data_IF_965737247957
#
_entry.id   IF_965737247957
#
_cell.length_a   1.000
_cell.length_b   1.000
_cell.length_c   1.000
_cell.angle_alpha   90.00
_cell.angle_beta   90.00
_cell.angle_gamma   90.00
#
_symmetry.space_group_name_H-M   'P 1'
#
loop_
_entity.id
_entity.type
_entity.pdbx_description
1 polymer ?
#
# COMPACT_ATOMS: atom_id res chain seq x y z
N UNK A 1 -11.08 -32.78 4.17
CA UNK A 1 -11.39 -31.45 3.19
C UNK A 1 -11.29 -30.46 4.50
N UNK A 2 -10.22 -29.08 4.45
CA UNK A 2 -10.23 -28.49 5.05
C UNK A 2 -11.00 -27.13 4.21
N UNK A 3 -11.85 -27.07 5.62
CA UNK A 3 -13.20 -26.05 5.76
C UNK A 3 -12.16 -24.73 5.21
N UNK A 4 -12.19 -23.94 4.82
CA UNK A 4 -11.65 -22.08 4.16
C UNK A 4 -12.89 -21.55 5.16
N UNK A 5 -12.02 -21.74 6.97
CA UNK A 5 -12.51 -20.40 7.35
C UNK A 5 -12.23 -19.03 6.45
N UNK A 6 -13.26 -18.38 6.25
CA UNK A 6 -13.60 -16.82 5.87
C UNK A 6 -13.06 -16.06 6.76
N UNK A 7 -11.98 -15.74 7.03
CA UNK A 7 -11.11 -14.72 7.72
C UNK A 7 -11.83 -13.68 8.47
N UNK A 8 -13.38 -13.29 7.69
CA UNK A 8 -14.27 -12.27 8.02
C UNK A 8 -15.37 -12.69 8.56
N UNK A 9 -15.60 -13.55 9.32
CA UNK A 9 -16.82 -13.07 10.51
C UNK A 9 -15.75 -12.52 11.23
N UNK A 10 -15.92 -11.19 11.06
CA UNK A 10 -15.48 -9.82 12.30
C UNK A 10 -16.88 -9.60 11.80
N UNK A 11 -17.33 -9.97 13.34
CA UNK A 11 -18.76 -9.34 13.47
C UNK A 11 -19.55 -8.40 12.44
N UNK A 12 -20.12 -8.19 12.20
CA UNK A 12 -21.08 -7.47 11.00
C UNK A 12 -21.62 -5.97 11.45
N UNK A 13 -21.25 -5.80 13.18
CA UNK A 13 -20.86 -4.69 13.90
C UNK A 13 -19.76 -3.38 13.29
N UNK A 14 -18.93 -3.94 13.22
CA UNK A 14 -18.04 -3.04 12.38
C UNK A 14 -18.34 -2.69 11.17
N UNK A 15 -19.08 -3.10 10.28
CA UNK A 15 -19.71 -3.17 8.66
C UNK A 15 -20.47 -2.25 8.54
N UNK A 16 -20.94 -1.97 9.81
CA UNK A 16 -22.59 -1.40 9.65
C UNK A 16 -21.91 0.30 10.45
N UNK A 17 -21.07 0.21 11.27
CA UNK A 17 -20.61 1.48 11.62
C UNK A 17 -20.42 2.34 11.43
N UNK A 18 -21.00 3.80 11.57
CA UNK A 18 -20.28 5.07 10.87
C UNK A 18 -18.80 5.25 11.46
N UNK A 19 -18.39 5.97 10.24
CA UNK A 19 -16.95 6.13 10.52
C UNK A 19 -16.58 6.73 11.58
N UNK A 20 -17.22 7.82 12.50
CA UNK A 20 -17.15 8.63 13.61
C UNK A 20 -16.72 7.58 14.32
N UNK A 21 -17.41 6.19 14.66
CA UNK A 21 -18.01 5.34 15.38
C UNK A 21 -16.25 4.28 15.62
N UNK A 22 -16.14 4.56 14.17
CA UNK A 22 -14.82 3.43 13.93
C UNK A 22 -13.86 4.33 14.44
N UNK A 23 -13.68 5.44 14.19
CA UNK A 23 -12.56 6.17 14.45
C UNK A 23 -12.71 6.76 16.14
N UNK A 24 -13.77 6.52 16.40
CA UNK A 24 -14.00 6.61 18.12
C UNK A 24 -13.25 5.33 18.57
N UNK A 25 -13.32 3.52 17.79
CA UNK A 25 -13.02 2.74 18.68
C UNK A 25 -11.38 2.50 18.61
N UNK A 26 -11.08 3.07 17.40
CA UNK A 26 -9.35 2.96 17.23
C UNK A 26 -8.73 4.03 18.28
N UNK A 27 -9.37 4.98 18.52
CA UNK A 27 -8.71 6.25 19.40
C UNK A 27 -9.31 6.36 21.01
N UNK A 28 -10.27 6.12 20.99
CA UNK A 28 -10.93 6.06 22.24
C UNK A 28 -11.12 7.44 22.59
N UNK A 29 -11.33 8.43 21.98
CA UNK A 29 -11.12 9.84 22.27
C UNK A 29 -13.02 10.51 21.76
N UNK A 30 -13.25 10.82 22.74
CA UNK A 30 -14.83 11.22 23.03
C UNK A 30 -14.95 12.57 22.23
N UNK A 31 -13.54 13.43 22.69
CA UNK A 31 -13.59 14.82 21.51
C UNK A 31 -13.45 14.25 20.43
N UNK A 32 -12.93 13.43 19.47
CA UNK A 32 -12.83 12.66 17.91
C UNK A 32 -13.80 12.55 17.73
N UNK A 33 -14.92 11.74 18.37
CA UNK A 33 -16.36 11.44 18.14
C UNK A 33 -17.26 12.63 17.99
N UNK A 34 -16.84 13.85 18.54
CA UNK A 34 -17.64 14.93 18.75
C UNK A 34 -17.88 16.01 17.48
N UNK A 35 -16.16 15.67 17.40
CA UNK A 35 -15.84 16.63 15.56
C UNK A 35 -16.64 15.61 14.63
N UNK A 36 -17.83 15.04 14.65
CA UNK A 36 -18.39 13.90 13.75
C UNK A 36 -18.68 14.95 12.25
N UNK A 37 -18.95 15.93 12.34
CA UNK A 37 -19.02 17.06 11.42
C UNK A 37 -18.18 17.25 9.97
N UNK A 38 -16.76 16.95 11.32
CA UNK A 38 -15.41 17.22 10.36
C UNK A 38 -14.86 15.94 8.99
N UNK A 39 -15.62 14.96 9.66
CA UNK A 39 -15.19 13.57 9.08
C UNK A 39 -16.24 13.16 8.20
N UNK A 40 -16.93 13.72 8.21
CA UNK A 40 -17.97 13.34 7.00
C UNK A 40 -17.84 14.45 5.76
N UNK A 41 -17.10 15.72 6.32
CA UNK A 41 -16.42 16.01 5.21
C UNK A 41 -15.09 15.55 4.85
N UNK A 42 -14.56 14.86 5.38
CA UNK A 42 -13.08 14.04 4.89
C UNK A 42 -13.12 13.59 3.91
N UNK A 43 -14.54 12.86 3.46
CA UNK A 43 -14.82 12.27 2.38
C UNK A 43 -14.72 12.82 0.99
N UNK A 44 -14.84 14.34 1.06
CA UNK A 44 -15.05 15.37 0.02
C UNK A 44 -13.21 15.93 0.21
N UNK A 45 -12.65 15.89 1.02
CA UNK A 45 -11.12 16.71 1.05
C UNK A 45 -10.33 16.07 0.99
N UNK A 46 -10.07 14.36 1.25
CA UNK A 46 -8.93 13.87 1.06
C UNK A 46 -8.31 13.81 2.19
N UNK A 47 -9.42 13.45 3.25
CA UNK A 47 -8.62 13.54 4.70
C UNK A 47 -7.40 11.55 4.52
N UNK A 48 -6.29 11.88 4.61
CA UNK A 48 -5.08 10.67 4.84
C UNK A 48 -5.82 9.64 6.00
N UNK A 49 -5.12 8.39 5.93
CA UNK A 49 -5.58 7.85 7.31
C UNK A 49 -4.38 7.75 7.91
N UNK A 50 -3.12 8.51 7.94
CA UNK A 50 -2.94 8.90 8.16
C UNK A 50 -2.66 9.37 8.71
N UNK A 51 -3.25 10.77 9.01
CA UNK A 51 -3.66 11.94 9.90
C UNK A 51 -4.93 11.65 11.05
N UNK A 52 -5.46 10.58 10.80
CA UNK A 52 -6.02 9.61 11.84
C UNK A 52 -5.35 9.11 12.87
N UNK A 53 -4.41 8.52 12.17
CA UNK A 53 -3.31 7.48 12.80
C UNK A 53 -2.55 8.73 14.07
N UNK A 54 -2.17 9.35 13.38
CA UNK A 54 -1.47 10.99 14.09
C UNK A 54 -1.68 10.71 15.37
N UNK A 55 -3.28 10.91 15.54
CA UNK A 55 -4.23 11.38 16.90
C UNK A 55 -3.78 10.21 17.93
N UNK A 56 -3.92 8.80 17.29
CA UNK A 56 -3.25 7.91 18.15
C UNK A 56 -2.33 8.17 19.27
N UNK A 57 -2.36 7.39 20.48
CA UNK A 57 -1.53 6.95 22.07
C UNK A 57 -0.85 6.39 20.64
N UNK A 58 0.72 6.77 21.17
CA UNK A 58 1.97 5.59 20.77
C UNK A 58 1.63 4.23 20.70
N UNK A 59 0.89 3.21 21.91
CA UNK A 59 0.75 2.35 21.64
C UNK A 59 -0.78 1.63 20.64
N UNK A 60 -1.70 2.58 20.70
CA UNK A 60 -2.37 2.23 19.75
C UNK A 60 -1.98 2.66 18.57
N UNK A 61 -1.24 3.61 17.92
CA UNK A 61 -0.57 3.89 16.99
C UNK A 61 -0.03 2.27 16.40
N UNK A 62 0.93 2.02 17.33
CA UNK A 62 1.61 0.52 16.53
C UNK A 62 0.63 -0.52 16.65
N UNK A 63 -0.79 -0.91 17.38
CA UNK A 63 -1.26 -1.79 17.02
C UNK A 63 -1.96 -1.53 15.71
N UNK A 64 -2.07 -0.27 15.41
CA UNK A 64 -2.85 -0.02 14.33
C UNK A 64 -2.13 -0.26 12.90
N UNK A 65 -0.75 0.37 12.58
CA UNK A 65 -0.31 0.10 11.93
C UNK A 65 0.31 -1.52 11.42
N UNK A 66 0.66 -2.00 12.52
CA UNK A 66 0.59 -3.24 12.45
C UNK A 66 -0.34 -4.21 11.98
N UNK A 67 -1.76 -3.99 11.89
CA UNK A 67 -3.18 -4.21 11.38
C UNK A 67 -3.29 -4.02 10.53
N UNK A 68 -2.96 -2.54 10.29
CA UNK A 68 -2.68 -2.32 8.74
C UNK A 68 -2.00 -3.10 7.62
N UNK A 69 -0.65 -3.41 8.13
CA UNK A 69 0.74 -3.97 7.80
C UNK A 69 0.14 -5.53 7.33
N UNK A 70 -0.95 -5.69 8.07
CA UNK A 70 -0.59 -7.50 8.10
C UNK A 70 -1.68 -7.75 7.26
N UNK A 71 -2.97 -6.77 6.67
CA UNK A 71 -3.84 -6.46 6.08
C UNK A 71 -3.31 -6.43 4.66
N UNK A 72 -2.28 -5.44 4.12
CA UNK A 72 -1.70 -5.75 3.01
C UNK A 72 -1.30 -6.53 2.69
N UNK A 73 -0.34 -7.38 3.49
CA UNK A 73 0.21 -8.66 3.46
C UNK A 73 -0.49 -9.67 2.81
N UNK A 74 -1.57 -10.05 4.14
CA UNK A 74 -3.18 -10.77 3.60
C UNK A 74 -3.93 -10.42 2.15
N UNK A 75 -3.64 -9.60 1.80
CA UNK A 75 -4.62 -9.14 0.02
C UNK A 75 -3.24 -9.11 -0.61
N UNK A 76 -2.03 -9.34 -0.35
CA UNK A 76 -1.04 -9.71 -1.04
C UNK A 76 -0.74 -11.33 -1.78
N UNK A 77 -1.27 -11.95 -0.20
CA UNK A 77 -1.02 -13.24 -0.39
C UNK A 77 -2.82 -13.91 -1.32
N UNK A 78 -3.57 -13.20 -1.33
CA UNK A 78 -4.56 -13.79 -1.82
C UNK A 78 -4.84 -13.54 -3.12
N UNK A 79 -4.03 -12.56 -4.00
CA UNK A 79 -3.56 -12.60 -5.36
C UNK A 79 -2.85 -13.96 -5.72
N UNK A 80 -4.05 -15.06 -6.08
CA UNK A 80 -2.72 -15.75 -7.11
C UNK A 80 -2.45 -15.10 -8.26
N UNK A 81 -0.96 -15.07 -8.54
CA UNK A 81 -0.01 -13.96 -8.98
C UNK A 81 -0.61 -14.44 -10.47
N UNK A 82 -1.45 -13.08 -10.84
CA UNK A 82 -2.23 -13.21 -12.28
C UNK A 82 -0.60 -12.75 -13.16
N UNK A 83 -0.90 -13.40 -14.23
CA UNK A 83 0.32 -12.92 -15.49
C UNK A 83 0.32 -11.10 -15.43
N UNK A 84 1.07 -10.82 -15.39
CA UNK A 84 1.50 -9.32 -15.28
C UNK A 84 1.37 -8.83 -16.71
N UNK A 85 0.32 -9.00 -17.40
CA UNK A 85 0.45 -8.52 -18.63
C UNK A 85 0.01 -7.02 -19.40
N UNK A 86 -0.64 -6.36 -17.94
CA UNK A 86 -0.77 -5.27 -18.30
C UNK A 86 -0.90 -4.23 -17.26
N UNK A 87 -0.44 -2.74 -17.97
CA UNK A 87 -0.25 -1.35 -16.79
C UNK A 87 -1.14 -1.58 -15.76
N UNK A 88 -2.89 -1.85 -15.90
CA UNK A 88 -3.67 -2.04 -14.86
C UNK A 88 -3.50 -3.18 -13.64
N UNK A 89 -2.81 -4.75 -13.98
CA UNK A 89 -2.51 -5.77 -13.38
C UNK A 89 -1.38 -5.51 -12.54
N UNK A 90 -0.40 -4.76 -12.83
CA UNK A 90 0.35 -4.28 -11.98
C UNK A 90 0.37 -2.76 -11.27
N UNK A 91 -0.69 -2.19 -11.65
CA UNK A 91 -1.29 -0.90 -10.72
C UNK A 91 -2.24 -1.23 -10.10
N UNK A 92 -3.01 -2.72 -10.02
CA UNK A 92 -3.85 -3.17 -8.62
C UNK A 92 -3.28 -4.01 -7.68
N UNK A 93 -1.83 -4.32 -8.15
CA UNK A 93 -0.92 -5.47 -7.30
C UNK A 93 -0.12 -4.32 -6.55
N UNK A 94 0.39 -3.25 -6.95
CA UNK A 94 1.21 -2.22 -6.01
C UNK A 94 0.45 -0.68 -5.54
N UNK A 95 -0.38 -0.55 -6.05
CA UNK A 95 -1.31 0.54 -5.77
C UNK A 95 -1.35 0.38 -3.79
N UNK A 96 -2.04 -0.87 -3.32
CA UNK A 96 -2.06 -1.14 -2.24
C UNK A 96 -0.52 -1.18 -1.00
N UNK A 97 0.01 -1.37 -1.94
CA UNK A 97 1.99 -0.86 -1.41
C UNK A 97 2.50 -0.06 -1.69
N UNK A 98 1.78 1.29 -2.48
CA UNK A 98 2.17 2.44 -2.56
C UNK A 98 1.19 3.59 -2.35
N UNK A 99 0.22 3.62 -2.11
CA UNK A 99 -1.15 4.45 -2.07
C UNK A 99 -0.59 5.12 -1.03
N UNK A 100 0.09 4.70 0.00
CA UNK A 100 -0.17 5.69 1.83
C UNK A 100 1.51 6.44 2.22
N UNK A 101 2.46 6.15 0.75
CA UNK A 101 3.73 6.50 1.18
C UNK A 101 4.02 8.13 0.72
N UNK A 102 4.58 8.62 1.68
CA UNK A 102 4.82 10.54 1.32
C UNK A 102 6.39 9.98 1.15
N UNK A 103 7.21 9.68 0.78
CA UNK A 103 8.52 9.38 -0.29
C UNK A 103 8.11 8.64 -1.53
N UNK A 104 8.86 9.46 -2.18
CA UNK A 104 9.08 8.37 -3.64
C UNK A 104 9.86 6.90 -3.42
N UNK A 105 9.29 5.86 -4.10
CA UNK A 105 9.82 4.60 -3.75
C UNK A 105 9.94 3.78 -5.14
N UNK A 106 11.17 3.79 -5.37
CA UNK A 106 11.36 2.53 -6.58
C UNK A 106 11.12 0.98 -6.07
N UNK A 107 10.16 0.44 -6.88
CA UNK A 107 10.09 -1.14 -6.94
C UNK A 107 10.29 -1.85 -7.90
N UNK A 108 10.74 -2.88 -7.80
CA UNK A 108 10.92 -3.83 -9.25
C UNK A 108 10.38 -5.44 -9.24
N UNK A 109 9.48 -5.39 -10.03
CA UNK A 109 8.68 -6.72 -10.14
C UNK A 109 9.55 -7.64 -11.01
N UNK A 110 9.92 -8.80 -10.44
CA UNK A 110 10.86 -9.62 -10.63
C UNK A 110 9.54 -10.91 -11.57
N UNK A 111 9.69 -11.24 -12.86
CA UNK A 111 8.75 -11.88 -13.21
C UNK A 111 9.46 -13.18 -14.21
N UNK A 112 9.24 -13.84 -14.36
CA UNK A 112 9.09 -15.76 -14.78
C UNK A 112 8.65 -15.53 -16.29
N UNK A 113 9.22 -16.73 -17.42
CA UNK A 113 9.02 -16.51 -18.22
C UNK A 113 7.87 -16.74 -19.22
N UNK A 114 6.82 -16.90 -18.01
CA UNK A 114 4.81 -16.76 -17.92
C UNK A 114 4.59 -15.62 -17.43
N UNK A 115 5.46 -14.42 -17.18
CA UNK A 115 5.39 -13.05 -16.58
C UNK A 115 4.44 -12.97 -15.60
N UNK A 116 4.50 -14.29 -14.80
CA UNK A 116 4.07 -14.07 -13.43
C UNK A 116 5.20 -13.19 -12.11
N UNK A 117 4.50 -13.14 -11.32
CA UNK A 117 5.60 -12.72 -10.00
C UNK A 117 6.41 -13.46 -9.55
N UNK A 118 7.77 -13.48 -9.46
CA UNK A 118 8.84 -14.10 -8.29
C UNK A 118 8.64 -13.27 -7.44
N UNK A 119 8.82 -12.02 -7.34
CA UNK A 119 9.05 -11.23 -6.04
C UNK A 119 9.08 -9.77 -6.56
N UNK A 120 8.78 -8.72 -5.55
CA UNK A 120 8.49 -7.78 -5.40
C UNK A 120 10.15 -7.09 -4.40
N UNK A 121 10.95 -6.10 -5.20
CA UNK A 121 11.80 -5.83 -4.21
C UNK A 121 12.22 -4.02 -4.54
N UNK A 122 12.03 -3.51 -3.70
CA UNK A 122 12.28 -2.24 -3.54
C UNK A 122 13.94 -1.49 -3.49
N UNK A 123 13.82 -1.68 -4.70
CA UNK A 123 15.52 -0.47 -5.15
C UNK A 123 16.08 0.65 -4.06
N UNK A 124 15.10 1.28 -4.17
CA UNK A 124 15.23 2.83 -3.68
C UNK A 124 14.00 3.52 -3.19
N UNK A 125 14.45 4.20 -2.19
CA UNK A 125 13.36 5.19 -1.15
C UNK A 125 14.02 6.81 -1.14
N UNK A 126 13.80 7.13 -1.78
CA UNK A 126 13.93 8.51 -2.05
C UNK A 126 13.57 9.70 -1.30
N UNK A 127 14.09 10.73 -1.53
CA UNK A 127 13.07 11.93 -1.30
C UNK A 127 11.73 11.98 -1.45
N UNK A 128 11.63 13.83 -1.43
CA UNK A 128 10.40 14.05 -1.90
C UNK A 128 9.88 14.29 -3.16
N UNK A 129 10.73 14.37 -4.04
CA UNK A 129 11.05 14.24 -5.79
C UNK A 129 11.88 13.73 -6.47
N UNK A 130 12.72 12.57 -5.77
CA UNK A 130 13.41 11.51 -6.58
C UNK A 130 13.76 10.55 -5.41
N UNK A 131 14.14 9.47 -6.39
CA UNK A 131 14.32 8.03 -5.64
C UNK A 131 15.52 7.64 -6.80
N UNK A 132 16.63 7.80 -6.41
CA UNK A 132 17.67 7.39 -7.17
C UNK A 132 17.92 5.74 -7.87
N UNK A 133 18.18 5.44 -9.08
CA UNK A 133 17.43 4.20 -9.43
C UNK A 133 19.13 3.82 -10.09
N UNK A 134 19.75 2.75 -9.47
CA UNK A 134 21.34 2.00 -9.89
C UNK A 134 20.74 0.42 -10.73
N UNK A 135 20.82 0.70 -12.22
CA UNK A 135 20.72 -0.61 -12.54
C UNK A 135 21.54 -1.01 -12.45
N UNK A 136 22.35 -1.77 -11.75
CA UNK A 136 23.30 -2.77 -11.44
C UNK A 136 22.74 -3.66 -10.03
N UNK A 137 22.11 -2.54 -9.06
CA UNK A 137 21.12 -3.20 -8.28
C UNK A 137 19.99 -4.04 -8.89
N UNK A 138 18.88 -3.66 -9.28
CA UNK A 138 17.98 -4.40 -10.56
C UNK A 138 18.60 -5.59 -10.78
N UNK A 139 19.19 -5.58 -11.78
CA UNK A 139 20.16 -6.71 -12.70
C UNK A 139 20.59 -7.51 -11.37
N UNK A 140 21.47 -7.60 -10.40
CA UNK A 140 21.75 -8.09 -9.61
C UNK A 140 20.55 -8.77 -8.47
N UNK A 141 19.32 -8.07 -8.88
CA UNK A 141 18.22 -8.80 -7.88
C UNK A 141 17.91 -9.71 -8.73
N UNK A 142 18.12 -9.06 -10.18
CA UNK A 142 17.31 -10.23 -11.27
C UNK A 142 17.94 -11.38 -11.36
N UNK A 143 19.13 -11.54 -11.51
CA UNK A 143 20.23 -12.46 -11.69
C UNK A 143 20.00 -13.55 -10.40
N UNK A 144 19.74 -13.12 -9.35
CA UNK A 144 19.56 -13.42 -8.35
C UNK A 144 18.50 -14.67 -7.73
N UNK A 145 17.07 -14.12 -8.59
CA UNK A 145 16.24 -14.72 -8.31
C UNK A 145 16.12 -15.32 -9.66
N UNK A 146 16.68 -15.39 -10.21
CA UNK A 146 16.23 -16.13 -11.91
C UNK A 146 15.80 -15.86 -12.59
N UNK A 147 15.09 -14.03 -12.52
CA UNK A 147 13.99 -13.29 -13.13
C UNK A 147 14.24 -13.58 -15.31
N UNK A 148 13.32 -13.68 -15.85
CA UNK A 148 13.69 -13.56 -16.83
C UNK A 148 13.10 -11.93 -17.40
N UNK A 149 12.21 -11.36 -16.83
CA UNK A 149 12.23 -9.69 -16.82
C UNK A 149 11.75 -9.56 -16.14
N UNK A 150 11.91 -7.93 -15.88
CA UNK A 150 11.17 -7.26 -14.74
C UNK A 150 10.38 -5.84 -15.08
N UNK A 151 9.46 -5.48 -14.34
CA UNK A 151 8.70 -4.19 -14.51
C UNK A 151 9.17 -2.95 -13.07
N UNK A 152 9.73 -1.85 -13.39
CA UNK A 152 10.06 -0.51 -12.91
C UNK A 152 8.81 -0.44 -12.99
N UNK A 153 8.72 0.46 -11.11
CA UNK A 153 7.50 0.48 -10.47
C UNK A 153 7.66 1.62 -9.38
N UNK A 154 7.32 2.96 -9.76
CA UNK A 154 7.35 4.05 -8.39
C UNK A 154 6.19 4.91 -8.33
N UNK A 155 6.13 5.64 -7.26
CA UNK A 155 5.01 6.11 -6.44
C UNK A 155 4.99 7.72 -6.71
N UNK A 156 4.22 8.37 -6.89
CA UNK A 156 4.41 10.33 -6.73
C UNK A 156 3.89 10.75 -5.94
N UNK A 157 4.56 10.80 -4.41
CA UNK A 157 3.30 11.49 -3.49
C UNK A 157 2.86 12.37 -4.03
N UNK A 158 3.23 13.61 -4.92
CA UNK A 158 2.41 14.49 -4.98
C UNK A 158 1.13 14.34 -5.96
N UNK A 159 0.88 13.45 -6.15
CA UNK A 159 -0.10 12.53 -7.11
C UNK A 159 0.08 13.12 -8.73
N UNK A 160 0.47 13.61 -9.27
CA UNK A 160 1.33 13.58 -10.47
C UNK A 160 1.30 12.44 -11.24
N UNK A 161 0.35 11.99 -12.41
CA UNK A 161 0.48 11.11 -13.19
C UNK A 161 1.28 10.92 -14.35
N UNK A 162 1.68 11.74 -14.83
CA UNK A 162 2.82 12.05 -15.48
C UNK A 162 4.02 11.78 -15.58
N UNK A 163 4.99 10.86 -16.10
CA UNK A 163 6.38 10.72 -15.45
C UNK A 163 7.36 12.22 -15.43
N UNK A 164 8.13 12.38 -14.71
CA UNK A 164 9.01 13.71 -14.88
C UNK A 164 10.19 13.39 -15.47
N UNK A 165 10.85 14.77 -15.91
CA UNK A 165 11.85 14.21 -16.92
C UNK A 165 12.95 13.65 -16.29
N UNK A 166 13.29 13.05 -15.09
CA UNK A 166 14.51 12.15 -14.55
C UNK A 166 13.74 10.61 -14.77
N UNK A 167 12.51 10.65 -14.72
CA UNK A 167 12.25 9.50 -15.35
C UNK A 167 12.27 9.07 -16.19
N UNK A 168 12.21 9.57 -17.11
CA UNK A 168 12.79 9.28 -18.62
C UNK A 168 13.89 9.19 -19.13
N UNK A 169 14.75 9.32 -17.97
CA UNK A 169 16.52 9.20 -18.36
C UNK A 169 17.02 8.08 -18.08
#
# INVERSE_FOLDING_TARGET
MKTKRTVFEVNDVYRVMENSELIYTLTNSEKLKREEYKYEQMEIEGLCLSDVLETLTPSRKKVAYAAIELYKRLKEGQVESPALLSSNNVYKMMHPVLCDIATEEMWVLLLNSSSKLIRKVRISCGGINTAPVDIRVIMKQALYYNAVSFIMVHNHPSGARKPSSADDR
#
